data_IF_970950568022
#
_entry.id   IF_970950568022
#
_cell.length_a   1.000
_cell.length_b   1.000
_cell.length_c   1.000
_cell.angle_alpha   90.00
_cell.angle_beta   90.00
_cell.angle_gamma   90.00
#
_symmetry.space_group_name_H-M   'P 1'
#
loop_
_entity.id
_entity.type
_entity.pdbx_description
1 polymer ?
#
# COMPACT_ATOMS: atom_id res chain seq x y z
N UNK A 1 -16.66 -12.72 6.40
CA UNK A 1 -15.27 -11.34 6.49
C UNK A 1 -13.97 -11.90 5.84
N UNK A 2 -13.77 -11.00 5.21
CA UNK A 2 -12.18 -10.66 4.29
C UNK A 2 -11.36 -11.08 5.54
N UNK A 3 -10.17 -11.76 5.34
CA UNK A 3 -9.22 -12.33 6.20
C UNK A 3 -7.98 -11.65 6.10
N UNK A 4 -7.37 -10.85 7.33
CA UNK A 4 -6.16 -10.43 7.05
C UNK A 4 -4.98 -10.86 7.35
N UNK A 5 -3.95 -10.67 7.02
CA UNK A 5 -2.82 -11.17 6.75
C UNK A 5 -1.53 -10.48 7.81
N UNK A 6 -1.22 -11.18 8.51
CA UNK A 6 0.26 -10.78 9.55
C UNK A 6 1.14 -11.72 9.47
N UNK A 7 1.97 -10.61 9.59
CA UNK A 7 3.67 -10.83 9.30
C UNK A 7 4.25 -10.36 10.78
N UNK A 8 4.95 -11.53 11.48
CA UNK A 8 5.49 -11.54 13.08
C UNK A 8 7.04 -11.54 12.91
N UNK A 9 7.48 -10.96 13.15
CA UNK A 9 9.06 -11.09 13.70
C UNK A 9 10.07 -11.98 12.35
N UNK A 10 9.71 -11.48 11.16
CA UNK A 10 10.13 -11.54 9.94
C UNK A 10 11.82 -11.45 9.42
N UNK A 11 12.39 -12.03 9.46
CA UNK A 11 13.79 -11.90 8.81
C UNK A 11 13.89 -12.72 7.49
N UNK A 12 14.79 -12.05 7.12
CA UNK A 12 15.69 -12.70 5.51
C UNK A 12 17.08 -12.15 5.67
N UNK A 13 17.85 -12.90 5.67
CA UNK A 13 19.29 -12.98 4.92
C UNK A 13 19.60 -13.90 3.80
N UNK A 14 19.94 -13.42 2.91
CA UNK A 14 20.65 -13.92 1.34
C UNK A 14 22.06 -14.53 1.76
N UNK A 15 22.46 -15.27 1.43
CA UNK A 15 23.74 -15.77 1.55
C UNK A 15 23.44 -17.60 1.52
N UNK A 16 25.06 -17.87 1.78
CA UNK A 16 25.08 -19.58 1.67
C UNK A 16 24.97 -19.66 3.23
N UNK A 17 23.75 -20.58 3.77
CA UNK A 17 23.68 -20.65 5.28
C UNK A 17 22.65 -19.46 5.78
N UNK A 18 21.94 -18.94 5.42
CA UNK A 18 21.87 -17.58 6.27
C UNK A 18 20.99 -17.84 7.85
N UNK A 19 21.10 -19.53 7.98
CA UNK A 19 20.23 -19.36 9.39
C UNK A 19 21.86 -19.21 10.40
N UNK A 20 22.73 -18.96 10.49
CA UNK A 20 23.77 -18.99 11.11
C UNK A 20 24.27 -17.73 11.85
N UNK A 21 23.47 -16.80 10.92
CA UNK A 21 23.98 -15.00 11.25
C UNK A 21 22.54 -14.60 12.03
N UNK A 22 21.56 -15.50 11.92
CA UNK A 22 20.41 -14.99 12.45
C UNK A 22 20.49 -14.73 13.87
N UNK A 23 21.01 -14.96 14.83
CA UNK A 23 21.23 -14.97 16.27
C UNK A 23 22.13 -13.30 16.34
N UNK A 24 23.14 -13.31 15.33
CA UNK A 24 23.99 -11.89 15.41
C UNK A 24 23.61 -11.07 15.22
N UNK A 25 22.14 -11.00 14.07
CA UNK A 25 21.50 -10.20 13.45
C UNK A 25 20.47 -9.91 14.77
N UNK A 26 20.16 -10.39 15.32
CA UNK A 26 18.98 -10.70 16.38
C UNK A 26 19.74 -9.39 17.21
N UNK A 27 21.40 -9.98 17.65
CA UNK A 27 21.89 -9.27 18.95
C UNK A 27 22.52 -7.59 18.36
N UNK A 28 22.06 -7.73 16.78
CA UNK A 28 22.09 -5.61 16.28
C UNK A 28 23.30 -5.75 15.24
N UNK A 29 23.85 -7.02 14.63
CA UNK A 29 25.14 -6.66 13.81
C UNK A 29 23.78 -6.21 12.22
N UNK A 30 24.62 -5.49 11.73
CA UNK A 30 23.91 -4.69 10.78
C UNK A 30 24.32 -4.98 9.45
N UNK A 31 23.61 -4.30 8.83
CA UNK A 31 23.42 -5.00 7.35
C UNK A 31 24.78 -4.45 6.43
N UNK A 32 25.95 -3.85 7.02
CA UNK A 32 26.90 -3.43 6.40
C UNK A 32 27.99 -4.61 6.76
N UNK A 33 27.90 -4.78 8.54
CA UNK A 33 29.12 -5.27 9.03
C UNK A 33 28.67 -6.78 8.42
N UNK A 34 27.57 -7.48 7.95
CA UNK A 34 26.67 -8.64 7.79
C UNK A 34 27.87 -8.99 6.49
N UNK A 35 27.56 -8.04 5.59
CA UNK A 35 28.15 -7.87 4.14
C UNK A 35 29.38 -7.91 3.89
N UNK A 36 30.19 -7.05 4.70
CA UNK A 36 31.34 -6.94 4.62
C UNK A 36 32.25 -8.25 5.03
N UNK A 37 31.91 -8.59 6.06
CA UNK A 37 32.87 -9.64 7.01
C UNK A 37 32.46 -11.21 6.14
N UNK A 38 30.85 -11.03 5.66
CA UNK A 38 30.21 -12.58 5.78
C UNK A 38 29.75 -12.83 4.21
N UNK A 39 29.56 -11.66 3.82
CA UNK A 39 29.38 -11.96 2.01
C UNK A 39 27.47 -12.27 2.52
N UNK A 40 26.65 -12.10 3.07
CA UNK A 40 25.99 -12.33 3.70
C UNK A 40 24.50 -10.61 3.13
N UNK A 41 23.19 -10.71 2.39
CA UNK A 41 22.72 -9.54 2.53
C UNK A 41 21.61 -9.64 3.42
N UNK A 42 21.58 -8.66 4.17
CA UNK A 42 20.13 -8.63 5.07
C UNK A 42 19.16 -7.75 4.36
N UNK A 43 18.45 -8.95 3.81
CA UNK A 43 17.18 -8.04 3.15
C UNK A 43 15.48 -7.98 3.59
N UNK A 44 15.67 -8.62 5.17
CA UNK A 44 14.46 -8.14 6.14
C UNK A 44 15.04 -8.50 7.43
N UNK A 45 14.78 -7.30 8.41
CA UNK A 45 14.89 -7.40 9.99
C UNK A 45 13.70 -7.35 10.29
N UNK A 46 13.36 -8.27 11.39
CA UNK A 46 12.32 -8.09 12.28
C UNK A 46 11.20 -7.17 11.87
N UNK A 47 10.45 -7.91 10.23
CA UNK A 47 9.11 -6.90 9.91
C UNK A 47 8.17 -7.12 10.94
N UNK A 48 7.17 -6.62 11.06
CA UNK A 48 5.87 -6.75 11.92
C UNK A 48 5.04 -5.91 11.29
N UNK A 49 3.98 -6.68 10.66
CA UNK A 49 2.97 -5.62 9.52
C UNK A 49 1.48 -6.46 9.67
N UNK A 50 0.30 -5.80 9.75
CA UNK A 50 -0.87 -6.22 10.18
C UNK A 50 -1.51 -5.53 8.77
N UNK A 51 -1.90 -6.54 8.23
CA UNK A 51 -2.47 -6.16 6.56
C UNK A 51 -4.54 -6.65 6.92
N UNK A 52 -4.92 -5.40 7.29
CA UNK A 52 -6.87 -5.90 7.58
C UNK A 52 -7.26 -6.24 6.57
N UNK A 53 -7.82 -7.44 6.90
CA UNK A 53 -8.82 -8.16 5.58
C UNK A 53 -9.59 -7.34 4.79
N UNK A 54 -9.73 -7.24 3.32
CA UNK A 54 -10.59 -6.23 2.92
C UNK A 54 -10.26 -5.08 2.92
N UNK A 55 -9.38 -4.81 2.63
CA UNK A 55 -8.52 -3.43 2.65
C UNK A 55 -7.39 -3.97 1.62
N UNK A 56 -6.96 -2.38 1.20
CA UNK A 56 -5.58 -2.29 0.48
C UNK A 56 -4.59 -1.59 1.53
N UNK A 57 -3.23 -2.44 1.56
CA UNK A 57 -2.22 -2.25 2.30
C UNK A 57 -1.41 -1.98 1.54
N UNK A 58 -0.84 -0.58 1.29
CA UNK A 58 0.66 0.09 0.22
C UNK A 58 1.70 -0.41 1.50
N UNK A 59 3.06 -1.06 0.55
CA UNK A 59 4.22 -1.41 1.03
C UNK A 59 4.80 -0.37 0.01
N UNK A 60 5.84 0.80 0.60
CA UNK A 60 6.30 1.79 0.21
C UNK A 60 8.05 1.87 0.66
N UNK A 61 8.60 2.43 -0.41
CA UNK A 61 9.76 2.49 0.27
C UNK A 61 11.13 2.55 -1.41
N UNK A 62 12.23 3.09 -1.34
CA UNK A 62 12.99 2.98 -2.27
C UNK A 62 13.59 1.87 -2.35
N UNK A 63 14.10 1.62 -3.70
CA UNK A 63 14.49 0.45 -4.57
C UNK A 63 15.84 -0.29 -3.52
N UNK A 64 15.50 -1.56 -3.39
CA UNK A 64 16.97 -2.43 -2.36
C UNK A 64 15.90 -2.14 -0.72
N UNK A 65 14.92 -1.47 -0.83
CA UNK A 65 14.24 -1.76 0.94
C UNK A 65 13.63 -3.00 1.43
N UNK A 66 13.56 -3.72 0.35
CA UNK A 66 13.24 -5.28 0.90
C UNK A 66 11.54 -5.10 0.30
N UNK A 67 10.65 -4.50 -0.24
CA UNK A 67 9.14 -4.75 -0.76
C UNK A 67 8.98 -6.32 -1.58
N UNK A 68 9.64 -5.95 -2.36
CA UNK A 68 9.48 -7.14 -3.34
C UNK A 68 9.68 -8.40 -2.38
N UNK A 69 10.59 -8.67 -1.50
CA UNK A 69 11.02 -9.49 -0.88
C UNK A 69 10.26 -10.25 0.11
N UNK A 70 9.62 -9.03 0.83
CA UNK A 70 8.24 -8.90 1.54
C UNK A 70 6.96 -9.71 1.67
N UNK A 71 6.33 -9.20 0.25
CA UNK A 71 5.32 -10.01 -0.46
C UNK A 71 5.40 -11.08 -1.09
N UNK A 72 6.91 -11.22 -1.43
CA UNK A 72 7.19 -13.00 -2.09
C UNK A 72 6.88 -14.02 -0.89
N UNK A 73 7.72 -13.29 0.33
CA UNK A 73 7.51 -14.23 1.36
C UNK A 73 5.37 -14.60 1.87
N UNK A 74 4.37 -13.50 1.37
CA UNK A 74 3.57 -13.78 1.58
C UNK A 74 2.45 -14.86 0.74
N UNK A 75 3.62 -15.04 -0.54
CA UNK A 75 3.04 -16.22 -1.43
C UNK A 75 4.35 -17.45 -1.39
N UNK A 76 4.96 -17.19 -0.46
CA UNK A 76 6.23 -17.97 -0.16
C UNK A 76 6.98 -18.24 -1.59
N UNK A 77 7.20 -17.86 -2.33
CA UNK A 77 8.13 -17.80 -3.30
C UNK A 77 9.42 -17.86 -2.96
N UNK A 78 9.73 -17.20 -2.14
CA UNK A 78 10.83 -17.23 -1.20
C UNK A 78 10.55 -17.49 0.51
N UNK A 79 11.37 -18.65 0.62
CA UNK A 79 11.63 -18.90 2.37
C UNK A 79 12.33 -18.06 3.10
N UNK A 80 11.30 -17.10 4.38
CA UNK A 80 12.11 -16.30 5.24
C UNK A 80 13.23 -17.23 6.04
N UNK A 81 13.99 -16.57 6.35
CA UNK A 81 15.32 -16.95 7.34
C UNK A 81 14.61 -17.22 9.13
N UNK A 82 13.50 -16.23 9.05
CA UNK A 82 13.05 -16.27 10.25
C UNK A 82 11.44 -15.90 10.35
N UNK A 83 10.53 -16.34 11.58
CA UNK A 83 8.96 -15.02 11.56
C UNK A 83 8.38 -16.58 11.01
N UNK A 84 6.67 -15.74 11.01
CA UNK A 84 5.39 -16.43 10.43
C UNK A 84 5.27 -15.71 9.62
N UNK A 85 4.50 -15.82 8.17
CA UNK A 85 3.26 -15.70 7.91
C UNK A 85 1.95 -16.09 7.95
N UNK A 86 1.02 -15.31 8.93
CA UNK A 86 -0.01 -16.16 8.99
C UNK A 86 -0.98 -15.34 7.92
N UNK A 87 -2.07 -16.51 7.68
CA UNK A 87 -3.27 -15.67 6.96
C UNK A 87 -4.89 -16.39 7.69
N UNK A 88 -5.12 -15.67 8.28
CA UNK A 88 -6.60 -16.15 8.92
C UNK A 88 -5.72 -17.49 9.84
N UNK A 89 -4.96 -16.51 10.68
CA UNK A 89 -4.39 -17.68 12.03
C UNK A 89 -3.55 -18.65 11.25
N UNK A 90 -3.61 -19.02 10.13
CA UNK A 90 -2.77 -20.39 9.94
C UNK A 90 -1.54 -19.85 9.21
N UNK A 91 -0.30 -20.25 10.11
CA UNK A 91 1.35 -20.28 9.45
C UNK A 91 1.48 -20.65 8.02
N UNK A 92 1.84 -19.60 6.78
CA UNK A 92 2.00 -20.08 5.50
C UNK A 92 3.22 -20.40 5.10
N UNK A 93 4.45 -20.07 6.85
CA UNK A 93 5.55 -20.96 6.40
C UNK A 93 5.80 -22.15 6.83
N UNK A 94 4.88 -22.69 7.80
CA UNK A 94 4.79 -23.77 8.42
C UNK A 94 3.84 -24.80 7.46
N UNK A 95 3.25 -24.57 6.31
CA UNK A 95 2.27 -25.45 5.05
C UNK A 95 3.45 -26.32 4.79
N UNK A 96 2.93 -27.81 4.23
CA UNK A 96 3.56 -28.87 3.58
C UNK A 96 3.41 -28.17 1.82
N UNK A 97 4.36 -28.71 0.71
CA UNK A 97 4.27 -28.81 -0.13
C UNK A 97 2.91 -28.78 -0.77
N UNK A 98 2.27 -29.28 -0.60
CA UNK A 98 0.51 -29.96 -0.71
C UNK A 98 -0.06 -28.75 -0.48
N UNK A 99 -0.37 -28.38 0.95
CA UNK A 99 -1.46 -27.07 1.14
C UNK A 99 -1.02 -25.72 0.64
N UNK A 100 0.42 -25.82 0.37
CA UNK A 100 0.74 -24.79 0.00
C UNK A 100 0.75 -24.59 -1.57
N UNK A 101 0.30 -25.57 -2.21
CA UNK A 101 0.25 -25.13 -3.45
C UNK A 101 -1.32 -24.98 -3.60
N UNK A 102 -1.73 -25.65 -3.07
CA UNK A 102 -3.52 -25.12 -3.10
C UNK A 102 -3.94 -23.61 -2.38
N UNK A 103 -3.18 -23.27 -1.66
CA UNK A 103 -3.33 -21.83 -1.03
C UNK A 103 -2.77 -20.65 -2.24
N UNK A 104 -1.44 -21.44 -2.99
CA UNK A 104 -1.34 -20.28 -4.09
C UNK A 104 -2.41 -20.51 -5.21
N UNK A 105 -2.69 -21.46 -5.31
CA UNK A 105 -4.36 -22.12 -6.46
C UNK A 105 -5.40 -21.30 -6.37
N UNK A 106 -5.68 -21.32 -5.15
CA UNK A 106 -6.93 -20.91 -4.50
C UNK A 106 -7.42 -19.40 -3.85
N UNK A 107 -6.02 -19.41 -3.07
CA UNK A 107 -5.95 -18.06 -2.02
C UNK A 107 -5.35 -16.42 -2.21
N UNK A 108 -4.50 -17.02 -3.18
CA UNK A 108 -3.65 -15.83 -3.80
C UNK A 108 -3.29 -15.48 -5.30
N UNK A 109 -3.53 -14.47 -5.71
CA UNK A 109 -3.14 -13.86 -7.16
C UNK A 109 -2.25 -12.99 -6.95
N UNK A 110 -1.40 -13.17 -7.94
CA UNK A 110 -0.08 -12.00 -8.00
C UNK A 110 0.25 -11.92 -9.38
N UNK A 111 0.32 -10.32 -9.26
CA UNK A 111 0.63 -9.41 -10.67
C UNK A 111 2.63 -8.48 -10.14
N UNK A 112 3.15 -9.46 -10.82
CA UNK A 112 4.39 -9.11 -10.81
C UNK A 112 5.08 -7.59 -11.69
N UNK A 113 6.03 -7.58 -11.19
CA UNK A 113 6.68 -6.54 -11.82
C UNK A 113 7.19 -6.69 -13.04
N UNK A 114 7.75 -7.55 -13.91
CA UNK A 114 7.66 -8.15 -15.11
C UNK A 114 6.51 -9.51 -15.19
N UNK A 115 5.91 -8.99 -16.19
CA UNK A 115 4.43 -9.51 -17.20
C UNK A 115 4.14 -10.74 -16.66
N UNK A 116 5.26 -11.58 -16.48
CA UNK A 116 5.61 -13.42 -16.25
C UNK A 116 4.52 -13.52 -17.10
N UNK A 117 4.72 -13.41 -18.35
CA UNK A 117 3.26 -13.84 -19.39
C UNK A 117 3.79 -15.04 -20.00
N UNK A 118 3.74 -15.96 -20.41
CA UNK A 118 3.97 -16.66 -21.14
C UNK A 118 4.29 -16.68 -22.68
N UNK A 119 5.05 -16.01 -23.59
CA UNK A 119 5.44 -16.05 -24.62
C UNK A 119 4.46 -17.05 -25.63
N UNK A 120 4.48 -17.98 -25.14
CA UNK A 120 4.26 -19.18 -26.70
C UNK A 120 2.44 -19.28 -26.32
N UNK A 121 1.51 -18.37 -25.14
CA UNK A 121 0.78 -18.44 -25.27
C UNK A 121 -0.09 -16.85 -25.77
N UNK A 122 -1.39 -16.85 -26.30
CA UNK A 122 -2.14 -15.86 -26.14
C UNK A 122 -2.13 -15.37 -24.73
N UNK A 123 -2.84 -13.62 -25.56
CA UNK A 123 -3.42 -13.27 -24.28
C UNK A 123 -4.63 -13.86 -23.39
N UNK A 124 -5.48 -14.54 -24.28
CA UNK A 124 -6.68 -14.97 -23.70
C UNK A 124 -6.05 -16.27 -22.79
N UNK A 125 -5.51 -17.10 -23.34
CA UNK A 125 -4.63 -18.05 -22.66
C UNK A 125 -3.64 -17.47 -21.57
N UNK A 126 -3.15 -16.74 -21.09
CA UNK A 126 -2.60 -15.93 -20.23
C UNK A 126 -3.42 -15.76 -18.90
N UNK A 127 -4.86 -15.27 -19.43
CA UNK A 127 -5.33 -14.88 -18.30
C UNK A 127 -6.19 -15.55 -18.37
N UNK A 128 -6.11 -16.97 -18.39
CA UNK A 128 -7.22 -18.02 -18.19
C UNK A 128 -5.84 -19.40 -17.30
N UNK A 129 -4.55 -18.90 -17.52
CA UNK A 129 -3.62 -20.04 -16.91
C UNK A 129 -4.35 -20.45 -15.46
N UNK A 130 -4.31 -19.74 -14.71
CA UNK A 130 -4.57 -20.13 -13.80
C UNK A 130 -5.59 -21.35 -13.22
N UNK A 131 -6.93 -20.58 -13.85
CA UNK A 131 -7.80 -21.40 -14.35
C UNK A 131 -7.79 -22.47 -14.56
N UNK A 132 -7.34 -22.59 -15.97
CA UNK A 132 -6.65 -24.17 -16.52
C UNK A 132 -5.82 -25.17 -15.68
N UNK A 133 -5.13 -24.39 -14.71
CA UNK A 133 -4.64 -25.36 -13.80
C UNK A 133 -5.36 -25.90 -12.45
N UNK A 134 -6.22 -24.78 -11.91
CA UNK A 134 -7.94 -25.28 -11.59
C UNK A 134 -8.38 -26.27 -11.81
N UNK A 135 -8.27 -26.46 -12.74
CA UNK A 135 -9.15 -27.72 -13.30
C UNK A 135 -10.79 -27.18 -13.77
N UNK A 136 -10.56 -25.58 -13.92
CA UNK A 136 -11.91 -25.44 -14.63
C UNK A 136 -12.09 -25.46 -16.29
N UNK A 137 -13.76 -26.02 -16.53
CA UNK A 137 -14.07 -25.92 -17.84
C UNK A 137 -13.54 -25.37 -18.67
N UNK A 138 -13.16 -25.26 -19.90
CA UNK A 138 -12.26 -24.61 -20.90
C UNK A 138 -13.22 -23.17 -21.43
N UNK A 139 -14.25 -23.56 -21.25
CA UNK A 139 -15.47 -22.68 -21.69
C UNK A 139 -16.29 -22.04 -20.79
N UNK A 140 -15.96 -22.11 -19.61
CA UNK A 140 -15.74 -21.33 -18.15
C UNK A 140 -14.57 -20.36 -17.84
N UNK A 141 -13.58 -20.71 -18.23
CA UNK A 141 -12.36 -20.32 -18.58
C UNK A 141 -12.32 -18.98 -19.08
N UNK A 142 -12.70 -19.27 -20.22
CA UNK A 142 -12.24 -18.14 -21.59
C UNK A 142 -13.63 -17.14 -21.32
N UNK A 143 -14.88 -17.79 -20.51
CA UNK A 143 -15.40 -16.47 -20.60
C UNK A 143 -15.56 -15.76 -19.19
N UNK A 144 -14.59 -16.36 -18.15
CA UNK A 144 -14.00 -15.13 -17.16
C UNK A 144 -12.82 -14.18 -17.80
N UNK A 145 -12.05 -15.37 -18.79
CA UNK A 145 -10.56 -14.04 -19.23
C UNK A 145 -11.01 -13.28 -20.32
N UNK A 146 -12.05 -13.68 -21.05
CA UNK A 146 -12.48 -12.11 -21.55
C UNK A 146 -13.47 -11.22 -21.01
N UNK A 147 -14.10 -11.70 -19.73
CA UNK A 147 -14.60 -10.74 -19.28
C UNK A 147 -13.70 -9.61 -18.73
N UNK A 148 -12.57 -10.46 -18.01
CA UNK A 148 -11.65 -9.49 -17.42
C UNK A 148 -10.52 -8.67 -18.07
N UNK A 149 -10.59 -9.50 -19.68
CA UNK A 149 -9.92 -8.39 -20.71
C UNK A 149 -10.48 -7.11 -21.20
N UNK A 150 -12.00 -7.88 -20.88
CA UNK A 150 -12.51 -6.28 -21.72
C UNK A 150 -12.89 -5.40 -20.57
N UNK A 151 -12.60 -5.37 -19.18
CA UNK A 151 -12.29 -4.71 -17.97
C UNK A 151 -11.47 -4.04 -17.78
N UNK A 152 -10.53 -4.94 -17.73
CA UNK A 152 -9.21 -3.65 -17.85
C UNK A 152 -8.54 -3.30 -19.78
N UNK A 153 -9.37 -3.01 -20.52
CA UNK A 153 -9.64 -2.63 -21.60
C UNK A 153 -8.69 -3.30 -22.80
N UNK A 154 -8.63 -4.37 -23.06
CA UNK A 154 -7.80 -5.03 -23.84
C UNK A 154 -8.89 -6.34 -25.01
N UNK A 155 -10.10 -5.81 -25.03
CA UNK A 155 -10.98 -6.29 -26.00
C UNK A 155 -10.48 -6.36 -27.10
N UNK A 156 -10.71 -7.27 -27.77
CA UNK A 156 -10.01 -7.27 -29.22
C UNK A 156 -8.84 -7.97 -29.16
N UNK A 157 -7.59 -7.92 -28.62
CA UNK A 157 -6.57 -8.84 -28.52
C UNK A 157 -6.24 -9.88 -27.71
N UNK A 158 -7.54 -10.73 -27.72
CA UNK A 158 -7.42 -12.14 -27.71
C UNK A 158 -6.76 -12.72 -28.04
N UNK A 159 -6.34 -13.27 -29.02
CA UNK A 159 -6.15 -13.86 -29.81
C UNK A 159 -4.37 -13.41 -30.13
N UNK A 160 -3.82 -12.66 -29.92
CA UNK A 160 -2.07 -12.03 -29.66
C UNK A 160 -1.64 -12.48 -28.86
N UNK A 161 -0.34 -12.64 -28.89
CA UNK A 161 0.85 -13.09 -28.39
C UNK A 161 1.64 -11.50 -27.70
N UNK A 162 1.89 -11.86 -26.01
CA UNK A 162 2.98 -11.10 -25.59
C UNK A 162 3.48 -10.29 -26.06
N UNK A 163 4.54 -10.43 -27.10
CA UNK A 163 5.16 -9.95 -27.80
C UNK A 163 4.77 -8.92 -28.81
N UNK A 164 3.18 -8.77 -29.29
CA UNK A 164 2.83 -8.28 -30.17
C UNK A 164 2.04 -6.72 -29.29
N UNK A 165 2.31 -6.48 -27.98
CA UNK A 165 1.98 -5.80 -27.35
C UNK A 165 2.68 -4.90 -26.94
N UNK A 166 2.42 -3.82 -26.06
CA UNK A 166 3.04 -2.83 -25.60
C UNK A 166 3.27 -3.26 -24.02
N UNK A 167 4.37 -2.84 -23.32
CA UNK A 167 4.39 -2.75 -21.94
C UNK A 167 3.30 -2.89 -20.74
N UNK A 168 2.14 -1.62 -21.26
CA UNK A 168 1.38 -1.12 -20.52
C UNK A 168 0.29 -2.43 -20.80
N UNK A 169 -0.02 -2.94 -21.83
CA UNK A 169 -0.93 -4.32 -21.93
C UNK A 169 -0.68 -5.06 -21.76
N UNK A 170 0.92 -5.35 -21.66
CA UNK A 170 1.26 -6.97 -21.10
C UNK A 170 0.88 -6.92 -19.63
N UNK A 171 1.06 -5.40 -18.89
CA UNK A 171 0.68 -5.04 -17.70
C UNK A 171 -0.36 -5.99 -17.38
N UNK A 172 -1.57 -5.06 -17.92
CA UNK A 172 -3.07 -5.34 -17.86
C UNK A 172 -3.30 -6.74 -18.32
N UNK A 173 -3.03 -7.63 -18.99
CA UNK A 173 -3.06 -8.69 -19.23
C UNK A 173 -2.71 -9.40 -18.18
N UNK A 174 -1.01 -9.44 -17.72
CA UNK A 174 -1.04 -9.89 -15.80
C UNK A 174 -2.10 -9.31 -14.97
N UNK A 175 -3.25 -8.54 -15.23
CA UNK A 175 -3.56 -7.78 -13.63
C UNK A 175 -4.83 -8.91 -14.51
N UNK A 176 -5.72 -9.05 -16.20
CA UNK A 176 -6.83 -9.88 -15.75
C UNK A 176 -6.49 -11.04 -15.45
N UNK A 177 -5.24 -11.58 -15.48
CA UNK A 177 -4.53 -13.10 -15.43
C UNK A 177 -4.78 -13.18 -13.42
N UNK A 178 -4.34 -11.96 -12.46
CA UNK A 178 -4.65 -12.45 -11.48
C UNK A 178 -6.42 -11.90 -10.76
N UNK A 179 -7.02 -11.11 -11.39
CA UNK A 179 -8.83 -11.12 -11.21
C UNK A 179 -9.15 -12.27 -11.74
N UNK A 180 -9.11 -13.23 -12.92
CA UNK A 180 -10.04 -14.32 -13.38
C UNK A 180 -9.61 -15.18 -12.27
N UNK A 181 -8.56 -15.25 -11.30
CA UNK A 181 -8.59 -16.58 -10.44
C UNK A 181 -8.85 -16.57 -9.47
N UNK A 182 -9.93 -15.26 -9.10
CA UNK A 182 -10.93 -15.20 -8.21
C UNK A 182 -10.49 -15.40 -6.53
N UNK A 183 -8.77 -14.92 -6.29
CA UNK A 183 -8.65 -15.52 -4.92
C UNK A 183 -9.10 -14.62 -4.10
N UNK A 184 -8.69 -14.87 -2.91
CA UNK A 184 -8.96 -13.99 -1.44
C UNK A 184 -8.01 -12.78 -1.76
N UNK A 185 -7.02 -12.71 -1.86
CA UNK A 185 -5.48 -12.15 -1.66
C UNK A 185 -5.52 -11.57 -3.08
N UNK A 186 -4.89 -10.36 -3.61
CA UNK A 186 -4.43 -9.86 -4.57
C UNK A 186 -2.88 -9.32 -3.96
N UNK A 187 -1.81 -9.93 -4.60
CA UNK A 187 -0.69 -9.25 -4.31
C UNK A 187 0.25 -8.28 -5.80
N UNK A 188 0.44 -7.64 -5.48
CA UNK A 188 0.85 -6.58 -6.95
C UNK A 188 2.37 -5.89 -6.49
N UNK A 189 3.16 -6.17 -7.23
CA UNK A 189 4.40 -6.04 -7.03
C UNK A 189 5.02 -5.06 -7.66
N UNK A 190 5.17 -3.66 -7.67
CA UNK A 190 5.22 -2.28 -8.62
C UNK A 190 4.13 -2.70 -10.22
N UNK A 191 3.20 -3.04 -9.77
CA UNK A 191 1.71 -3.18 -11.18
C UNK A 191 1.64 -1.95 -11.84
N UNK A 192 1.89 -0.89 -11.95
CA UNK A 192 1.82 0.46 -12.39
C UNK A 192 2.74 1.00 -12.91
N UNK A 193 3.89 0.81 -12.69
CA UNK A 193 5.40 1.31 -12.88
C UNK A 193 5.48 1.37 -14.30
N UNK A 194 5.27 0.42 -14.77
CA UNK A 194 4.98 0.39 -16.70
C UNK A 194 3.86 0.83 -17.46
N UNK A 195 3.11 1.81 -16.90
CA UNK A 195 2.12 2.34 -17.38
C UNK A 195 1.85 3.70 -17.70
N UNK A 196 1.66 4.19 -18.95
CA UNK A 196 1.67 5.83 -18.88
C UNK A 196 0.68 6.79 -18.00
N UNK A 197 0.42 7.83 -17.26
CA UNK A 197 0.15 8.54 -16.29
C UNK A 197 -1.24 8.28 -16.20
N UNK A 198 -2.16 8.53 -17.74
CA UNK A 198 -3.53 8.22 -17.78
C UNK A 198 -4.13 7.05 -17.56
N UNK A 199 -3.33 5.66 -18.12
CA UNK A 199 -3.47 4.51 -18.06
C UNK A 199 -3.42 4.00 -16.51
N UNK A 200 -2.77 4.48 -15.60
CA UNK A 200 -2.18 4.45 -14.60
C UNK A 200 -3.41 4.99 -13.67
N UNK A 201 -4.08 6.25 -14.35
CA UNK A 201 -5.27 6.55 -13.05
C UNK A 201 -6.20 6.20 -13.41
N UNK A 202 -6.63 5.00 -14.66
CA UNK A 202 -7.58 4.39 -14.64
C UNK A 202 -7.95 2.98 -14.18
N UNK A 203 -6.35 2.07 -14.42
CA UNK A 203 -6.42 1.61 -13.19
C UNK A 203 -6.08 1.21 -12.09
N UNK A 204 -5.91 2.44 -11.13
CA UNK A 204 -6.07 2.51 -10.13
C UNK A 204 -7.69 3.05 -9.60
N UNK A 205 -8.36 3.84 -10.18
CA UNK A 205 -9.31 3.76 -10.32
C UNK A 205 -10.65 2.58 -10.77
N UNK A 206 -10.09 1.38 -11.23
CA UNK A 206 -10.65 0.06 -11.49
C UNK A 206 -10.51 -0.85 -10.43
N UNK A 207 -8.81 -0.55 -9.65
CA UNK A 207 -8.55 -1.37 -8.33
C UNK A 207 -9.78 -1.10 -7.22
N UNK A 208 -9.90 0.23 -6.96
CA UNK A 208 -10.74 1.00 -6.28
C UNK A 208 -12.23 0.64 -6.25
N UNK A 209 -12.58 0.44 -7.56
CA UNK A 209 -14.17 -0.22 -7.56
C UNK A 209 -14.32 -1.64 -7.42
N UNK A 210 -13.09 -2.27 -8.04
CA UNK A 210 -13.01 -3.83 -7.57
C UNK A 210 -13.11 -3.74 -6.29
N UNK A 211 -12.11 -3.68 -5.45
CA UNK A 211 -12.09 -3.73 -3.95
C UNK A 211 -13.51 -3.00 -3.18
N UNK A 212 -14.29 -1.96 -3.73
CA UNK A 212 -15.47 -1.65 -3.02
C UNK A 212 -16.43 -2.77 -3.47
N UNK A 213 -16.69 -3.69 -4.47
CA UNK A 213 -17.12 -4.73 -4.89
C UNK A 213 -16.55 -6.17 -4.19
N UNK A 214 -16.14 -6.29 -4.49
CA UNK A 214 -14.93 -7.59 -4.35
C UNK A 214 -14.72 -7.83 -2.72
N UNK A 215 -14.38 -6.59 -1.97
CA UNK A 215 -13.69 -6.89 -0.66
C UNK A 215 -12.55 -7.84 -0.56
N UNK A 216 -11.92 -7.65 -1.68
CA UNK A 216 -10.42 -8.72 -1.69
C UNK A 216 -9.76 -8.03 -0.79
N UNK A 217 -8.65 -8.88 0.02
CA UNK A 217 -7.72 -8.04 0.91
C UNK A 217 -5.97 -7.75 -0.20
N UNK A 218 -5.49 -6.38 -0.68
CA UNK A 218 -4.52 -6.05 -1.64
C UNK A 218 -3.70 -5.71 -0.79
N UNK A 219 -2.37 -6.52 -1.23
CA UNK A 219 -0.88 -5.88 -1.30
C UNK A 219 -0.59 -5.26 -1.97
N UNK A 220 -0.15 -3.96 -1.97
CA UNK A 220 0.18 -3.26 -3.32
C UNK A 220 1.60 -2.44 -2.62
N UNK A 221 2.42 -2.59 -3.84
CA UNK A 221 3.94 -2.45 -3.75
C UNK A 221 4.11 -1.58 -4.76
N UNK A 222 4.57 -0.17 -4.14
CA UNK A 222 5.03 0.98 -4.79
C UNK A 222 6.25 1.68 -4.39
N UNK A 223 6.67 2.75 -5.02
CA UNK A 223 8.01 3.88 -4.65
C UNK A 223 7.39 4.86 -4.65
N UNK A 224 5.79 5.32 -5.34
CA UNK A 224 5.37 6.59 -5.50
C UNK A 224 4.32 6.78 -4.41
N UNK A 225 4.53 8.03 -3.94
CA UNK A 225 3.42 7.94 -2.38
C UNK A 225 1.91 8.36 -3.01
N UNK A 226 1.77 9.00 -3.96
CA UNK A 226 0.48 9.78 -4.90
C UNK A 226 -0.23 8.60 -4.61
N UNK A 227 0.61 7.23 -5.18
CA UNK A 227 -0.34 6.25 -5.72
C UNK A 227 -0.40 5.53 -4.53
N UNK A 228 0.22 5.74 -2.87
CA UNK A 228 0.16 5.13 -1.61
C UNK A 228 -1.13 5.45 -1.24
N UNK A 229 -1.12 6.97 -1.08
CA UNK A 229 -1.85 7.35 -0.66
C UNK A 229 -3.35 7.81 -1.06
N UNK A 230 -3.41 7.59 -2.87
CA UNK A 230 -5.01 7.49 -3.35
C UNK A 230 -5.35 6.15 -2.75
N UNK A 231 -4.13 5.05 -3.15
CA UNK A 231 -4.51 3.18 -2.86
C UNK A 231 -5.12 2.60 -1.45
N UNK A 232 -3.79 3.41 -0.80
CA UNK A 232 -3.72 2.73 0.72
C UNK A 232 -4.62 3.17 1.39
N UNK A 233 -5.78 1.76 2.13
CA UNK A 233 -6.05 2.28 3.51
C UNK A 233 -5.23 2.28 4.55
N UNK A 234 -4.26 1.35 4.17
CA UNK A 234 -2.98 1.36 5.27
C UNK A 234 -1.98 1.07 4.72
N UNK A 235 -1.02 1.66 5.17
CA UNK A 235 0.49 2.27 4.32
C UNK A 235 1.79 2.01 5.32
N UNK A 236 2.42 0.74 4.57
CA UNK A 236 3.55 0.85 5.30
C UNK A 236 4.94 1.02 4.89
N UNK A 237 5.86 1.93 5.49
CA UNK A 237 7.46 2.44 4.96
C UNK A 237 8.27 1.63 5.37
N UNK A 238 9.05 0.93 4.12
CA UNK A 238 9.99 0.27 4.29
C UNK A 238 11.22 1.06 3.97
N UNK A 239 12.21 0.75 4.85
CA UNK A 239 13.61 1.13 4.99
C UNK A 239 14.95 0.39 4.87
N UNK A 240 15.79 0.06 4.51
CA UNK A 240 16.58 -0.91 4.41
C UNK A 240 16.17 -2.45 5.13
N UNK A 241 15.18 -2.56 5.02
CA UNK A 241 14.52 -3.40 5.22
C UNK A 241 14.18 -3.92 6.61
N UNK A 242 13.33 -3.08 7.39
CA UNK A 242 12.95 -2.54 8.32
C UNK A 242 11.82 -1.47 8.04
N UNK A 243 10.38 -1.60 9.29
CA UNK A 243 9.30 -0.98 8.75
C UNK A 243 9.87 -0.10 9.42
N UNK A 244 9.79 1.35 9.00
CA UNK A 244 9.81 2.95 9.74
C UNK A 244 9.02 3.49 10.14
N UNK A 245 7.15 3.62 9.37
CA UNK A 245 6.60 3.85 9.92
C UNK A 245 5.42 3.09 9.39
N UNK A 246 4.03 2.97 9.71
CA UNK A 246 3.05 2.33 9.56
C UNK A 246 1.41 3.10 10.11
N UNK A 247 0.22 3.15 9.17
CA UNK A 247 -0.23 4.00 9.26
C UNK A 247 -1.33 3.84 8.36
N UNK A 248 -2.48 5.26 8.49
CA UNK A 248 -3.29 5.54 7.49
C UNK A 248 -2.34 6.81 6.65
N UNK A 249 -2.45 7.48 5.76
CA UNK A 249 -2.29 8.17 4.53
C UNK A 249 -2.03 9.60 5.50
N UNK A 250 -2.92 10.01 6.43
CA UNK A 250 -3.40 11.61 6.76
C UNK A 250 -1.86 10.82 8.21
N UNK A 251 -2.27 10.49 8.77
CA UNK A 251 -0.81 10.53 9.91
C UNK A 251 0.15 10.34 9.28
N UNK A 252 0.82 9.61 8.68
CA UNK A 252 1.90 9.52 7.59
C UNK A 252 2.32 11.00 6.95
N UNK A 253 1.31 11.37 6.92
CA UNK A 253 1.82 13.33 6.52
C UNK A 253 2.04 14.09 7.45
N UNK A 254 1.14 13.93 8.37
CA UNK A 254 0.97 15.15 9.73
C UNK A 254 2.10 14.89 10.32
N UNK A 255 2.51 13.64 10.63
CA UNK A 255 3.07 13.14 11.90
C UNK A 255 4.43 11.95 11.25
N UNK A 256 5.39 12.44 10.18
CA UNK A 256 6.25 11.44 9.59
C UNK A 256 7.11 11.30 10.92
N UNK A 257 7.47 9.67 10.93
CA UNK A 257 8.39 9.28 12.15
C UNK A 257 9.68 9.59 12.00
N UNK A 258 10.59 10.12 10.79
CA UNK A 258 11.99 10.25 11.09
C UNK A 258 11.91 11.24 9.76
N UNK A 259 13.49 11.61 9.40
CA UNK A 259 13.91 12.96 8.38
C UNK A 259 13.74 11.89 6.77
N UNK A 260 13.65 10.60 7.16
CA UNK A 260 13.75 9.61 5.73
C UNK A 260 12.27 9.92 5.27
N UNK A 261 11.08 9.36 6.13
CA UNK A 261 9.51 10.15 6.05
C UNK A 261 9.67 11.48 5.59
N UNK A 262 9.98 12.26 6.33
CA UNK A 262 9.77 13.55 5.61
C UNK A 262 9.92 14.02 4.48
N UNK A 263 11.26 13.19 3.84
CA UNK A 263 11.66 13.69 2.76
C UNK A 263 10.62 12.89 1.80
N UNK A 264 9.74 11.99 2.24
CA UNK A 264 9.07 11.70 1.20
C UNK A 264 7.59 12.11 0.97
N UNK A 265 7.19 12.62 2.30
CA UNK A 265 5.68 13.35 2.20
C UNK A 265 6.13 14.74 1.72
N UNK A 266 7.28 15.42 1.64
CA UNK A 266 7.60 16.85 1.41
C UNK A 266 6.77 17.21 0.02
N UNK A 267 7.14 16.93 -1.27
CA UNK A 267 6.08 16.90 -2.46
C UNK A 267 4.87 16.31 -2.74
N UNK A 268 4.10 15.88 -1.68
CA UNK A 268 3.07 15.85 -1.51
C UNK A 268 1.79 17.06 -1.70
N UNK A 269 0.87 16.79 -2.54
CA UNK A 269 -0.27 17.40 -2.28
C UNK A 269 -1.57 17.34 -1.11
N UNK A 270 -0.68 17.66 -0.11
CA UNK A 270 -1.52 17.37 1.33
C UNK A 270 -3.51 17.96 1.26
N UNK A 271 -3.71 18.62 0.35
CA UNK A 271 -5.22 19.44 0.05
C UNK A 271 -6.13 18.03 -0.42
N UNK A 272 -5.32 17.37 -1.24
CA UNK A 272 -6.00 16.50 -1.59
C UNK A 272 -6.40 14.96 -0.83
N UNK A 273 -5.58 15.13 0.45
CA UNK A 273 -5.54 13.88 1.03
C UNK A 273 -5.76 14.05 3.03
N UNK A 274 -5.83 15.14 3.52
CA UNK A 274 -6.72 15.65 4.61
C UNK A 274 -7.87 15.87 4.45
N UNK A 275 -8.08 15.48 5.57
CA UNK A 275 -10.08 15.75 5.53
C UNK A 275 -10.26 16.74 6.52
N UNK A 276 -11.38 17.11 6.51
CA UNK A 276 -11.84 18.16 7.21
C UNK A 276 -11.80 17.85 9.03
N UNK A 277 -12.47 16.51 9.13
CA UNK A 277 -12.02 15.99 10.79
C UNK A 277 -10.55 16.51 11.31
N UNK A 278 -9.49 15.77 10.21
CA UNK A 278 -7.94 16.09 10.45
C UNK A 278 -7.27 17.50 10.98
N UNK A 279 -8.26 18.32 10.18
CA UNK A 279 -7.86 20.09 10.23
C UNK A 279 -8.73 21.05 11.46
N UNK A 280 -10.14 20.30 11.67
CA UNK A 280 -10.95 21.44 11.84
C UNK A 280 -10.24 20.90 13.78
N UNK A 281 -10.92 23.00 14.04
CA UNK A 281 -10.90 23.37 15.31
C UNK A 281 -12.31 23.01 16.02
N UNK A 282 -12.28 22.95 17.33
CA UNK A 282 -13.76 22.30 18.09
C UNK A 282 -14.61 23.72 18.08
N UNK A 283 -15.42 23.29 17.92
CA UNK A 283 -17.01 24.26 18.09
C UNK A 283 -16.74 25.02 19.50
N UNK A 284 -15.93 26.49 19.78
CA UNK A 284 -16.58 27.36 20.65
C UNK A 284 -17.86 28.16 20.53
N UNK A 285 -18.57 28.29 19.76
CA UNK A 285 -19.99 28.90 19.37
C UNK A 285 -20.61 28.27 18.38
N UNK A 286 -21.97 28.85 17.58
CA UNK A 286 -23.01 28.24 16.85
C UNK A 286 -22.12 28.40 15.48
N UNK A 287 -22.15 27.23 14.92
CA UNK A 287 -21.60 26.79 13.54
C UNK A 287 -22.14 28.25 12.78
N UNK A 288 -21.12 28.56 11.95
CA UNK A 288 -21.14 29.85 11.17
C UNK A 288 -20.41 29.23 9.73
N UNK A 289 -20.68 30.06 8.86
CA UNK A 289 -20.44 29.84 7.47
C UNK A 289 -20.83 28.36 6.89
N UNK A 290 -20.45 27.90 5.71
CA UNK A 290 -21.24 26.42 5.08
C UNK A 290 -20.79 25.25 5.52
N UNK A 291 -22.05 24.68 5.33
CA UNK A 291 -21.96 23.01 5.92
C UNK A 291 -20.66 22.67 5.04
N UNK A 292 -19.83 21.63 5.41
CA UNK A 292 -19.27 20.60 5.13
C UNK A 292 -19.03 19.13 4.91
N UNK A 293 -19.09 18.12 4.76
CA UNK A 293 -18.85 17.31 5.71
C UNK A 293 -17.25 16.83 5.81
N UNK A 294 -17.28 15.75 6.79
CA UNK A 294 -16.15 15.78 7.61
C UNK A 294 -15.32 15.08 7.34
N UNK A 295 -15.53 13.77 6.18
CA UNK A 295 -14.86 13.10 5.19
C UNK A 295 -14.17 14.26 3.98
N UNK A 296 -14.90 15.26 3.90
CA UNK A 296 -14.61 16.42 2.66
C UNK A 296 -13.17 16.33 2.89
N UNK A 297 -12.02 16.58 1.53
CA UNK A 297 -10.64 16.51 1.50
C UNK A 297 -10.64 18.42 1.37
N UNK A 298 -9.11 18.91 1.93
CA UNK A 298 -8.88 20.23 1.93
C UNK A 298 -9.01 21.18 0.82
N UNK A 299 -8.83 20.32 -0.61
CA UNK A 299 -9.07 21.13 -2.01
C UNK A 299 -10.34 21.08 -2.10
N UNK A 300 -11.26 20.09 -1.69
CA UNK A 300 -13.06 20.61 -2.20
C UNK A 300 -13.70 21.54 -1.05
N UNK A 301 -13.23 21.09 0.15
CA UNK A 301 -13.69 22.65 1.22
C UNK A 301 -13.19 24.18 0.27
N UNK A 302 -11.77 24.33 0.05
CA UNK A 302 -11.04 25.58 -0.03
C UNK A 302 -11.58 25.50 -1.94
N UNK A 303 -12.04 25.00 -2.59
CA UNK A 303 -12.74 25.14 -3.72
C UNK A 303 -14.27 25.50 -3.39
N UNK A 304 -15.05 24.44 -2.66
CA UNK A 304 -16.63 24.95 -1.85
C UNK A 304 -16.40 26.70 -1.80
N UNK A 305 -15.65 26.85 -0.78
CA UNK A 305 -15.80 28.02 -0.16
C UNK A 305 -15.56 29.34 -1.27
N UNK A 306 -14.70 28.67 -1.57
CA UNK A 306 -14.06 30.62 -3.18
C UNK A 306 -15.01 30.24 -3.59
N UNK A 307 -16.39 29.12 -4.09
CA UNK A 307 -16.97 29.25 -4.87
C UNK A 307 -18.46 30.39 -4.14
N UNK A 308 -18.85 29.94 -3.03
CA UNK A 308 -19.71 30.40 -2.18
C UNK A 308 -18.97 31.96 -1.51
N UNK A 309 -18.01 31.86 -1.97
CA UNK A 309 -17.04 33.69 -1.54
C UNK A 309 -17.42 33.34 0.03
N UNK A 310 -17.14 32.23 0.89
CA UNK A 310 -17.25 32.42 1.72
C UNK A 310 -15.57 32.01 2.76
N UNK A 311 -15.16 32.85 4.16
CA UNK A 311 -14.38 32.50 4.38
C UNK A 311 -14.00 31.51 5.45
N UNK A 312 -15.29 30.96 6.12
CA UNK A 312 -15.85 29.88 7.14
C UNK A 312 -16.01 28.70 6.57
N UNK A 313 -16.00 27.50 7.14
CA UNK A 313 -16.99 26.59 7.19
C UNK A 313 -17.43 25.79 8.34
N UNK A 314 -18.14 25.06 8.33
CA UNK A 314 -18.21 24.39 9.59
C UNK A 314 -18.10 22.66 9.27
N UNK A 315 -17.90 21.83 10.19
CA UNK A 315 -17.84 20.52 9.62
C UNK A 315 -18.82 20.15 10.25
N UNK A 316 -19.81 19.15 9.49
CA UNK A 316 -20.67 18.52 9.54
C UNK A 316 -20.55 16.57 9.37
N UNK A 317 -21.13 16.02 10.78
CA UNK A 317 -20.99 14.38 10.65
C UNK A 317 -22.18 13.91 9.69
N UNK A 318 -22.11 12.48 10.20
CA UNK A 318 -22.89 11.64 8.67
C UNK A 318 -24.52 12.27 8.93
N UNK A 319 -24.66 12.66 10.33
CA UNK A 319 -26.25 12.91 10.83
C UNK A 319 -26.32 14.31 10.64
N UNK A 320 -25.16 15.01 10.22
CA UNK A 320 -25.77 16.61 9.89
C UNK A 320 -25.65 17.80 11.27
N UNK A 321 -24.60 17.13 12.38
CA UNK A 321 -24.60 17.59 12.86
C UNK A 321 -23.16 18.01 13.31
N UNK A 322 -22.82 19.52 13.38
CA UNK A 322 -21.89 19.90 13.82
C UNK A 322 -21.00 19.66 14.17
N UNK A 323 -19.56 19.21 14.17
CA UNK A 323 -18.68 18.85 14.83
C UNK A 323 -17.75 19.58 15.18
N UNK A 324 -16.92 20.76 14.13
CA UNK A 324 -15.71 21.70 14.05
C UNK A 324 -16.30 22.80 13.21
N UNK A 325 -15.26 23.13 13.19
CA UNK A 325 -14.92 24.74 12.46
C UNK A 325 -14.04 24.62 11.35
N UNK A 326 -14.06 25.21 10.13
CA UNK A 326 -12.44 25.26 9.73
C UNK A 326 -12.68 26.44 8.99
N UNK A 327 -11.73 27.75 9.31
CA UNK A 327 -11.14 29.06 8.57
C UNK A 327 -10.21 28.57 7.45
N UNK A 328 -10.27 29.50 6.59
CA UNK A 328 -9.43 29.84 5.55
C UNK A 328 -8.03 29.64 5.69
N UNK A 329 -7.36 30.49 6.70
CA UNK A 329 -6.15 30.30 6.95
C UNK A 329 -5.22 29.26 7.73
N UNK A 330 -6.56 28.33 8.40
CA UNK A 330 -6.10 27.01 9.10
C UNK A 330 -6.18 26.33 7.93
N UNK A 331 -6.61 25.93 7.07
CA UNK A 331 -6.95 25.47 5.31
C UNK A 331 -5.55 25.99 5.08
N UNK A 332 -5.42 26.82 4.68
CA UNK A 332 -4.31 27.24 3.73
C UNK A 332 -2.59 26.83 4.58
N UNK A 333 -2.68 26.93 6.08
CA UNK A 333 -1.76 26.41 6.64
C UNK A 333 -1.12 25.33 6.77
N UNK A 334 -2.91 24.31 6.74
CA UNK A 334 -2.83 22.75 6.47
C UNK A 334 -2.42 22.27 5.51
N UNK A 335 -2.79 22.73 4.45
CA UNK A 335 -2.09 22.28 2.61
C UNK A 335 -0.25 22.71 2.48
N UNK A 336 0.18 24.01 3.06
CA UNK A 336 1.46 24.40 2.57
C UNK A 336 1.93 23.30 3.61
N UNK A 337 3.38 22.79 2.93
CA UNK A 337 4.36 21.93 4.01
C UNK A 337 4.92 22.46 5.05
N UNK A 338 5.49 22.59 6.35
CA UNK A 338 5.96 23.52 7.18
C UNK A 338 7.28 23.44 6.70
N UNK A 339 7.92 24.62 6.86
CA UNK A 339 9.07 25.08 6.43
C UNK A 339 9.82 23.95 7.36
N UNK A 340 10.93 23.45 6.84
CA UNK A 340 12.10 22.50 7.61
C UNK A 340 12.59 23.42 8.84
N UNK A 341 12.49 24.13 9.36
CA UNK A 341 12.43 24.98 10.37
C UNK A 341 11.86 24.96 11.81
N UNK A 342 10.23 24.82 11.38
CA UNK A 342 9.14 24.25 12.46
C UNK A 342 9.17 23.08 12.76
N UNK A 343 9.74 21.95 12.36
CA UNK A 343 9.65 20.67 12.91
C UNK A 343 10.87 20.01 13.99
N UNK A 344 12.28 20.93 13.52
CA UNK A 344 13.21 20.89 14.70
C UNK A 344 12.98 21.97 15.72
N UNK A 345 12.05 22.99 16.06
CA UNK A 345 11.43 23.71 16.86
C UNK A 345 10.61 23.20 17.51
N UNK A 346 9.35 22.35 17.46
CA UNK A 346 8.76 21.57 17.66
C UNK A 346 8.96 20.18 18.41
N UNK A 347 10.60 19.44 17.62
CA UNK A 347 10.85 18.04 18.44
C UNK A 347 11.64 18.88 19.79
N UNK A 348 12.65 19.84 19.94
CA UNK A 348 13.23 20.63 20.82
C UNK A 348 12.35 21.36 21.76
N UNK A 349 11.30 21.26 21.83
CA UNK A 349 10.27 21.66 22.17
C UNK A 349 9.89 20.81 22.99
N UNK A 350 9.17 19.33 22.32
CA UNK A 350 8.76 18.41 22.74
C UNK A 350 10.22 17.71 24.08
N UNK A 351 11.04 17.73 23.71
CA UNK A 351 12.03 17.07 24.93
C UNK A 351 12.57 17.73 26.00
N UNK A 352 11.88 18.72 26.11
CA UNK A 352 12.61 19.33 27.63
C UNK A 352 11.48 19.19 28.94
N UNK A 353 11.99 18.36 30.00
CA UNK A 353 11.44 17.80 31.41
C UNK A 353 10.94 19.74 31.53
N UNK A 354 9.96 19.51 32.40
CA UNK A 354 9.82 20.55 33.26
C UNK A 354 10.70 20.50 34.45
N UNK A 355 11.72 21.16 34.58
CA UNK A 355 12.60 21.17 36.01
C UNK A 355 11.37 22.09 36.83
N UNK A 356 10.35 21.07 37.58
CA UNK A 356 10.16 22.03 39.08
C UNK A 356 11.08 23.05 39.71
N UNK A 357 10.59 24.07 39.35
CA UNK A 357 11.39 25.50 40.68
C UNK A 357 10.73 24.46 41.86
N UNK A 358 11.98 24.40 42.82
CA UNK A 358 11.50 23.68 44.21
C UNK A 358 12.81 24.65 44.86
N UNK A 359 12.25 25.86 45.11
CA UNK A 359 13.17 26.81 46.24
C UNK A 359 12.60 27.42 47.55
N UNK A 360 12.33 26.79 48.20
CA UNK A 360 12.87 28.11 49.62
C UNK A 360 11.68 26.89 50.49
#
# INVERSE_FOLDING_TARGET
MAKSIEIKNLYKIFGKHPEKYLEAVRSGMDKVELNDKHNHVLGLNNINITMPGGKITVVMGLSGSGKSTLIRHINRLIDPTAGEVLYDGEDICGMSTSALRQFRRHKTAMVFQKFGLLPHRTVLENSVYGLDIQGVPRSKSEEKGRYWLERVGLAGYEDYYPNQLSGGMQQRVGLARALANDADILLMDEAYSALDPLIRVDMQTMLLDLQQELKKTVVFITHDLDEALRLGDHIAILKDGEVVQQGDGQSIILSPADGYVTDFVRDVNRGRVLQATTVMEPLDSKPEGMPVPENATLETIARDMSEANETQAHVVDEDGKAVGSIGLDTLVAAMVTPAPQEVEAEAEAAEKPEKLQETA
#
